data_IF_304848155285
#
_entry.id   IF_304848155285
#
_cell.length_a   1.000
_cell.length_b   1.000
_cell.length_c   1.000
_cell.angle_alpha   90.00
_cell.angle_beta   90.00
_cell.angle_gamma   90.00
#
_symmetry.space_group_name_H-M   'P 1'
#
loop_
_entity.id
_entity.type
_entity.pdbx_description
1 polymer ?
#
# COMPACT_ATOMS: atom_id res chain seq x y z
N UNK A 1 -4.77 -20.33 -4.57
CA UNK A 1 -3.41 -19.72 -3.08
C UNK A 1 -3.42 -18.50 -4.20
N UNK A 2 -3.18 -17.65 -3.27
CA UNK A 2 -3.12 -16.14 -3.62
C UNK A 2 -1.77 -15.59 -4.25
N UNK A 3 -2.22 -15.05 -5.21
CA UNK A 3 -1.00 -14.48 -6.69
C UNK A 3 0.01 -13.71 -5.31
N UNK A 4 -0.73 -12.58 -4.70
CA UNK A 4 0.15 -11.45 -3.54
C UNK A 4 -0.27 -12.17 -2.33
N UNK A 5 0.70 -12.03 -1.59
CA UNK A 5 -0.13 -13.01 -0.45
C UNK A 5 0.17 -12.01 0.90
N UNK A 6 0.81 -10.87 0.85
CA UNK A 6 0.57 -9.46 1.80
C UNK A 6 -0.35 -8.04 1.21
N UNK A 7 -1.50 -7.92 1.89
CA UNK A 7 -2.20 -6.94 2.26
C UNK A 7 -1.15 -5.66 2.70
N UNK A 8 -0.84 -4.52 1.81
CA UNK A 8 0.23 -3.28 2.71
C UNK A 8 -1.43 -2.46 2.60
N UNK A 9 -1.21 -2.04 3.82
CA UNK A 9 -2.06 -0.93 3.94
C UNK A 9 -1.64 0.05 4.81
N UNK A 10 -1.47 1.87 4.45
CA UNK A 10 -0.68 2.98 5.13
C UNK A 10 -1.80 4.31 5.12
N UNK A 11 -1.21 5.13 5.59
CA UNK A 11 -1.40 6.57 5.62
C UNK A 11 -0.34 7.13 5.11
N UNK A 12 0.11 8.42 4.24
CA UNK A 12 0.48 9.43 3.64
C UNK A 12 -0.08 10.56 3.86
N UNK A 13 0.85 11.18 4.96
CA UNK A 13 0.34 12.47 5.40
C UNK A 13 1.53 13.67 4.86
N UNK A 14 1.10 14.35 4.03
CA UNK A 14 1.97 15.25 3.18
C UNK A 14 1.35 16.24 2.59
N UNK A 15 1.85 17.17 1.51
CA UNK A 15 1.32 18.12 0.61
C UNK A 15 1.49 17.64 -0.45
N UNK A 16 0.76 18.12 -1.44
CA UNK A 16 0.30 18.59 -2.67
C UNK A 16 -0.07 17.21 -3.18
N UNK A 17 -0.36 16.08 -2.17
CA UNK A 17 -0.69 14.71 -2.51
C UNK A 17 -1.69 14.73 -3.81
N UNK A 18 -1.38 13.57 -5.29
CA UNK A 18 -2.31 13.41 -6.21
C UNK A 18 -2.48 12.35 -6.49
N UNK A 19 -3.73 11.99 -6.58
CA UNK A 19 -3.93 10.22 -6.11
C UNK A 19 -3.94 9.46 -7.64
N UNK A 20 -3.88 10.16 -9.08
CA UNK A 20 -3.91 9.64 -10.42
C UNK A 20 -1.99 9.60 -10.41
N UNK A 21 -1.07 10.37 -9.89
CA UNK A 21 0.13 10.56 -10.00
C UNK A 21 0.74 9.02 -9.07
N UNK A 22 -0.08 8.73 -8.43
CA UNK A 22 0.49 7.40 -7.19
C UNK A 22 -0.29 6.27 -7.73
N UNK A 23 -1.87 6.10 -8.63
CA UNK A 23 -1.98 5.10 -8.95
C UNK A 23 -0.98 5.11 -10.44
N UNK A 24 -0.73 5.50 -11.15
CA UNK A 24 -0.12 5.55 -12.27
C UNK A 24 1.48 4.78 -11.70
N UNK A 25 1.64 5.47 -10.63
CA UNK A 25 3.37 5.14 -9.90
C UNK A 25 3.49 3.20 -9.48
N UNK A 26 2.25 3.15 -9.19
CA UNK A 26 2.12 1.75 -7.77
C UNK A 26 1.92 0.58 -9.89
N UNK A 27 0.97 1.11 -10.88
CA UNK A 27 0.67 0.17 -11.59
C UNK A 27 1.72 0.13 -12.83
N UNK A 28 2.97 0.88 -12.96
CA UNK A 28 4.22 0.88 -13.50
C UNK A 28 5.15 0.22 -12.98
N UNK A 29 5.51 0.73 -11.87
CA UNK A 29 6.60 -0.27 -10.89
C UNK A 29 6.50 -1.25 -10.40
N UNK A 30 4.82 -1.42 -9.52
CA UNK A 30 4.80 -2.54 -8.42
C UNK A 30 3.88 -3.58 -9.38
N UNK A 31 4.53 -5.09 -8.72
CA UNK A 31 4.17 -6.09 -9.10
C UNK A 31 3.13 -6.51 -7.92
N UNK A 32 1.60 -6.21 -7.45
CA UNK A 32 0.44 -6.47 -7.24
C UNK A 32 -0.75 -6.53 -7.57
N UNK A 33 -1.94 -6.30 -6.73
CA UNK A 33 -3.24 -6.26 -7.67
C UNK A 33 -4.24 -5.38 -5.88
N UNK A 34 -5.82 -5.21 -6.74
CA UNK A 34 -6.27 -4.71 -5.45
C UNK A 34 -5.65 -3.12 -4.87
N UNK A 35 -4.96 -2.25 -6.09
CA UNK A 35 -4.66 -1.07 -5.57
C UNK A 35 -5.99 -0.04 -5.51
N UNK A 36 -6.12 0.53 -3.88
CA UNK A 36 -6.95 1.59 -3.63
C UNK A 36 -5.68 2.70 -3.08
N UNK A 37 -5.70 3.61 -3.80
CA UNK A 37 -5.78 4.74 -3.55
C UNK A 37 -6.30 6.62 -3.49
N UNK A 38 -7.10 6.45 -1.99
CA UNK A 38 -8.05 7.30 -2.18
C UNK A 38 -7.64 8.94 -0.82
N UNK A 39 -8.29 9.68 -1.00
CA UNK A 39 -7.83 10.59 -0.07
C UNK A 39 -8.05 12.01 -0.95
N UNK A 40 -7.35 13.19 -0.50
CA UNK A 40 -7.00 14.49 -0.77
C UNK A 40 -5.28 14.76 -0.95
N UNK A 41 -5.25 16.10 -1.27
CA UNK A 41 -3.90 16.17 -1.17
C UNK A 41 -2.93 16.60 0.03
N UNK A 42 -3.58 16.66 1.09
CA UNK A 42 -3.24 16.21 2.55
C UNK A 42 -2.76 14.98 3.45
N UNK A 43 -3.55 14.13 3.14
CA UNK A 43 -3.82 12.71 3.37
C UNK A 43 -4.25 11.57 2.34
N UNK A 44 -3.03 10.79 2.13
CA UNK A 44 -3.59 9.23 1.37
C UNK A 44 -4.03 8.58 2.24
N UNK A 45 -4.84 7.63 1.90
CA UNK A 45 -4.94 5.98 2.19
C UNK A 45 -4.42 4.54 1.43
N UNK A 46 -3.43 4.20 1.32
CA UNK A 46 -3.08 2.76 0.23
C UNK A 46 -3.90 1.83 0.86
N UNK A 47 -4.01 0.91 0.15
CA UNK A 47 -4.69 -0.59 0.45
C UNK A 47 -3.89 -1.11 -0.82
N UNK A 48 -2.85 -2.51 -1.06
CA UNK A 48 -2.59 -2.78 -2.13
C UNK A 48 -1.97 -4.23 -1.70
N UNK A 49 -1.97 -5.03 -2.31
CA UNK A 49 -1.98 -6.60 -2.44
C UNK A 49 -0.06 -6.97 -2.95
N UNK A 50 0.74 -7.60 -2.68
CA UNK A 50 2.39 -7.62 -3.24
C UNK A 50 2.49 -8.40 -2.34
N UNK A 51 3.74 -9.13 -3.12
CA UNK A 51 4.53 -9.95 -2.26
C UNK A 51 5.69 -8.79 -1.73
N UNK A 52 5.87 -7.57 -2.36
CA UNK A 52 7.10 -6.91 -2.04
C UNK A 52 6.94 -5.54 -1.07
N UNK A 53 6.28 -6.16 0.27
CA UNK A 53 5.80 -4.73 0.63
C UNK A 53 6.82 -3.33 0.99
N UNK A 54 7.64 -3.77 1.17
CA UNK A 54 8.83 -3.03 1.21
C UNK A 54 9.38 -1.96 -0.07
N UNK A 55 8.78 -2.56 -1.14
CA UNK A 55 8.65 -1.17 -1.98
C UNK A 55 7.80 -0.42 -1.95
N UNK A 56 6.93 -0.66 -1.71
CA UNK A 56 5.65 0.05 -1.50
C UNK A 56 5.96 0.87 -0.36
N UNK A 57 6.28 0.30 1.52
CA UNK A 57 6.84 1.68 1.81
C UNK A 57 7.79 2.35 1.80
N UNK A 58 8.83 2.02 1.38
CA UNK A 58 10.10 2.93 0.09
C UNK A 58 9.49 4.00 -0.17
N UNK A 59 8.54 3.58 -1.57
CA UNK A 59 7.95 4.87 -2.45
C UNK A 59 6.89 5.82 -1.30
N UNK A 60 5.91 5.42 -0.90
CA UNK A 60 5.18 6.06 0.21
C UNK A 60 5.68 6.97 1.42
N UNK A 61 6.88 7.00 1.63
CA UNK A 61 7.80 7.35 2.68
C UNK A 61 8.65 8.72 1.79
N UNK A 62 8.89 8.37 0.54
CA UNK A 62 9.44 9.13 -0.21
C UNK A 62 8.11 10.61 -0.59
N UNK A 63 6.74 10.47 -0.42
CA UNK A 63 5.68 11.58 -0.86
C UNK A 63 5.85 12.12 0.35
N UNK A 64 5.18 11.54 2.05
CA UNK A 64 5.31 12.19 3.03
C UNK A 64 5.59 11.32 4.16
N UNK A 65 4.90 11.78 5.07
CA UNK A 65 4.98 10.79 6.54
C UNK A 65 3.88 9.91 6.29
N UNK A 66 4.38 8.51 6.67
CA UNK A 66 3.42 7.28 6.61
C UNK A 66 3.37 6.98 8.26
N UNK A 67 2.29 6.30 8.79
CA UNK A 67 1.94 5.98 9.31
C UNK A 67 0.46 5.35 9.26
N UNK A 68 0.32 4.30 10.14
CA UNK A 68 -1.01 3.44 10.44
C UNK A 68 -0.72 2.59 9.62
N UNK A 69 0.47 1.96 9.69
CA UNK A 69 1.06 0.84 8.78
C UNK A 69 0.82 -0.61 9.15
N UNK A 70 -0.03 -1.22 8.51
CA UNK A 70 -0.27 -2.71 8.08
C UNK A 70 0.14 -3.53 7.20
N UNK A 71 1.11 -4.35 7.48
CA UNK A 71 1.76 -5.66 6.87
C UNK A 71 0.25 -6.66 6.86
N UNK A 72 -0.35 -7.43 6.21
CA UNK A 72 -0.60 -8.75 6.71
C UNK A 72 -0.64 -10.03 5.90
N UNK A 73 -0.16 -11.14 6.42
CA UNK A 73 -0.40 -12.07 5.58
C UNK A 73 -1.59 -12.67 5.42
N UNK A 74 -2.23 -12.63 4.17
CA UNK A 74 -4.07 -12.90 3.72
C UNK A 74 -4.34 -14.70 3.80
N UNK A 75 -2.60 -15.47 3.42
CA UNK A 75 -3.60 -16.90 3.77
C UNK A 75 -2.88 -17.30 5.36
N UNK A 76 -2.40 -16.69 6.04
CA UNK A 76 -1.94 -16.62 7.84
C UNK A 76 -3.48 -16.10 7.85
N UNK A 77 -3.91 -15.24 7.59
CA UNK A 77 -4.97 -14.97 8.59
C UNK A 77 -6.38 -15.74 7.65
N UNK A 78 -6.02 -15.98 6.75
CA UNK A 78 -7.65 -17.30 6.74
C UNK A 78 -7.50 -18.58 7.33
N UNK A 79 -6.67 -18.42 7.62
CA UNK A 79 -6.09 -19.89 8.34
C UNK A 79 -6.21 -19.72 10.08
N UNK A 80 -6.58 -18.21 10.35
CA UNK A 80 -6.36 -17.91 12.02
C UNK A 80 -5.07 -17.80 12.66
N UNK A 81 -3.67 -17.60 11.58
CA UNK A 81 -2.64 -18.06 12.35
C UNK A 81 -2.24 -16.38 12.52
N UNK A 82 -1.78 -15.87 13.88
CA UNK A 82 -1.50 -14.83 14.10
C UNK A 82 0.38 -14.69 13.09
N UNK A 83 0.56 -13.22 12.60
CA UNK A 83 1.70 -12.97 11.69
C UNK A 83 1.12 -11.38 11.23
#
# INVERSE_FOLDING_TARGET
MLEYKYDTQLLIEGHDLNEDDINEYFISHFKGDCLLAVGDEELIKIHFHTNEPWMVLEYCASLGEIHDIVIEDMDRQARGLQG
#
